data_IF_321245818507
#
_entry.id   IF_321245818507
#
_cell.length_a   1.000
_cell.length_b   1.000
_cell.length_c   1.000
_cell.angle_alpha   90.00
_cell.angle_beta   90.00
_cell.angle_gamma   90.00
#
_symmetry.space_group_name_H-M   'P 1'
#
loop_
_entity.id
_entity.type
_entity.pdbx_description
1 polymer ?
#
# COMPACT_ATOMS: atom_id res chain seq x y z
N UNK A 1 -67.86 21.54 1.70
CA UNK A 1 -67.44 20.88 3.00
C UNK A 1 -66.43 19.94 2.27
N UNK A 2 -65.28 20.40 2.39
CA UNK A 2 -64.01 19.24 3.19
C UNK A 2 -63.11 19.24 1.79
N UNK A 3 -61.66 19.33 1.76
CA UNK A 3 -60.68 19.41 1.34
C UNK A 3 -59.97 18.39 1.99
N UNK A 4 -59.61 17.48 0.92
CA UNK A 4 -58.01 16.82 1.26
C UNK A 4 -56.88 16.96 0.67
N UNK A 5 -56.03 17.74 0.97
CA UNK A 5 -54.58 17.68 0.70
C UNK A 5 -53.67 16.71 -0.04
N UNK A 6 -53.30 16.79 -1.38
CA UNK A 6 -52.00 15.69 -1.43
C UNK A 6 -50.80 16.47 -1.02
N UNK A 7 -50.17 16.21 -0.60
CA UNK A 7 -48.60 16.37 0.45
C UNK A 7 -47.69 15.08 -0.81
N UNK A 8 -47.10 16.12 -1.81
CA UNK A 8 -46.51 15.73 -2.50
C UNK A 8 -44.60 15.79 -1.69
N UNK A 9 -44.44 14.59 -1.22
CA UNK A 9 -42.83 14.44 -0.72
C UNK A 9 -42.11 15.13 -1.69
N UNK A 10 -41.56 16.46 -1.45
CA UNK A 10 -39.87 16.63 -2.40
C UNK A 10 -38.88 15.84 -1.92
N UNK A 11 -38.49 15.03 -2.21
CA UNK A 11 -37.40 14.91 -2.27
C UNK A 11 -36.17 15.47 -2.12
N UNK A 12 -35.92 16.03 -1.00
CA UNK A 12 -34.66 17.15 -0.81
C UNK A 12 -33.21 16.75 -1.84
N UNK A 13 -33.10 17.38 -2.91
CA UNK A 13 -31.54 17.03 -3.86
C UNK A 13 -30.92 17.51 -2.74
N UNK A 14 -31.04 18.49 -2.24
CA UNK A 14 -29.99 19.31 -0.96
C UNK A 14 -29.66 18.71 0.04
N UNK A 15 -30.47 17.57 0.63
CA UNK A 15 -29.32 16.86 1.86
C UNK A 15 -28.49 15.90 1.31
N UNK A 16 -27.99 15.43 0.16
CA UNK A 16 -27.44 14.31 -0.78
C UNK A 16 -25.88 15.70 -0.79
N UNK A 17 -26.26 16.49 -1.41
CA UNK A 17 -24.97 16.97 -2.13
C UNK A 17 -24.20 17.98 -0.42
N UNK A 18 -25.00 17.95 0.53
CA UNK A 18 -24.48 18.54 1.81
C UNK A 18 -23.52 17.26 2.29
N UNK A 19 -24.45 16.25 2.43
CA UNK A 19 -23.82 15.06 2.49
C UNK A 19 -22.49 14.95 2.16
N UNK A 20 -22.61 14.80 0.54
CA UNK A 20 -21.65 14.57 0.48
C UNK A 20 -19.80 15.62 0.46
N UNK A 21 -20.49 16.82 0.50
CA UNK A 21 -19.03 18.05 0.88
C UNK A 21 -18.98 17.81 2.41
N UNK A 22 -19.69 17.42 3.47
CA UNK A 22 -19.51 17.22 4.42
C UNK A 22 -18.41 16.11 5.05
N UNK A 23 -18.80 14.92 4.15
CA UNK A 23 -17.93 13.96 3.85
C UNK A 23 -16.52 14.24 3.53
N UNK A 24 -16.51 15.09 2.46
CA UNK A 24 -15.14 15.33 2.07
C UNK A 24 -14.76 16.87 2.87
N UNK A 25 -15.23 17.39 3.50
CA UNK A 25 -14.67 17.81 4.50
C UNK A 25 -13.76 17.57 5.79
N UNK A 26 -14.86 16.59 6.28
CA UNK A 26 -14.02 15.54 7.12
C UNK A 26 -13.08 14.98 6.69
N UNK A 27 -12.72 14.41 5.54
CA UNK A 27 -11.80 13.65 5.09
C UNK A 27 -10.78 14.47 4.98
N UNK A 28 -10.76 15.95 4.26
CA UNK A 28 -9.43 17.04 4.28
C UNK A 28 -9.13 17.41 5.82
N UNK A 29 -10.39 17.11 6.68
CA UNK A 29 -9.53 17.88 8.42
C UNK A 29 -8.82 16.25 8.83
N UNK A 30 -9.50 14.99 8.48
CA UNK A 30 -9.37 13.65 9.08
C UNK A 30 -7.78 13.19 7.99
N UNK A 31 -7.32 13.93 6.70
CA UNK A 31 -6.42 13.66 6.43
C UNK A 31 -4.87 13.93 7.32
N UNK A 32 -5.00 15.49 7.79
CA UNK A 32 -4.11 16.12 8.98
C UNK A 32 -4.26 15.52 10.13
N UNK A 33 -5.57 14.77 10.95
CA UNK A 33 -5.76 13.82 11.93
C UNK A 33 -5.18 12.24 11.94
N UNK A 34 -4.81 11.68 10.71
CA UNK A 34 -4.67 10.46 10.68
C UNK A 34 -5.56 9.41 11.09
N UNK A 35 -6.85 9.29 11.48
CA UNK A 35 -8.22 9.25 11.94
C UNK A 35 -9.08 8.05 10.50
N UNK A 36 -9.40 8.83 9.42
CA UNK A 36 -9.81 8.69 8.20
C UNK A 36 -9.58 7.74 7.67
N UNK A 37 -10.54 6.15 7.49
CA UNK A 37 -10.22 5.74 6.34
C UNK A 37 -10.86 5.75 5.14
N UNK A 38 -10.49 5.68 4.04
CA UNK A 38 -11.04 5.79 2.92
C UNK A 38 -12.99 5.60 2.86
N UNK A 39 -13.37 6.71 2.07
CA UNK A 39 -14.80 6.80 2.17
C UNK A 39 -15.28 6.53 0.84
N UNK A 40 -14.17 6.67 -0.25
CA UNK A 40 -14.28 5.91 -1.36
C UNK A 40 -13.95 4.28 -1.75
N UNK A 41 -14.86 3.43 -2.32
CA UNK A 41 -14.64 1.95 -2.52
C UNK A 41 -13.77 2.11 -4.19
N UNK A 42 -13.51 1.33 -4.06
CA UNK A 42 -12.71 0.86 -5.40
C UNK A 42 -13.09 1.27 -6.96
N UNK A 43 -14.93 0.90 -6.63
CA UNK A 43 -15.49 1.19 -8.15
C UNK A 43 -16.03 2.31 -7.77
N UNK A 44 -16.08 3.35 -7.04
CA UNK A 44 -16.33 4.69 -6.59
C UNK A 44 -15.02 5.43 -7.45
N UNK A 45 -13.61 4.80 -6.87
CA UNK A 45 -12.32 5.86 -7.70
C UNK A 45 -12.21 5.56 -9.16
N UNK A 46 -12.77 4.24 -9.42
CA UNK A 46 -12.97 3.33 -10.45
C UNK A 46 -13.45 4.93 -11.56
N UNK A 47 -15.25 5.32 -11.15
CA UNK A 47 -15.92 6.20 -11.63
C UNK A 47 -15.14 8.15 -12.03
N UNK A 48 -14.56 7.97 -10.53
CA UNK A 48 -13.52 9.55 -10.48
C UNK A 48 -12.62 9.52 -11.19
N UNK A 49 -11.48 7.97 -12.19
CA UNK A 49 -10.92 8.09 -13.03
C UNK A 49 -11.29 7.85 -14.19
N UNK A 50 -12.68 7.53 -14.33
CA UNK A 50 -12.77 7.52 -15.71
C UNK A 50 -13.51 8.86 -16.43
N UNK A 51 -13.55 9.88 -15.74
CA UNK A 51 -14.17 11.43 -15.63
C UNK A 51 -13.32 12.01 -16.01
N UNK A 52 -11.61 11.75 -15.41
CA UNK A 52 -10.60 12.57 -15.92
C UNK A 52 -10.32 13.98 -15.10
N UNK A 53 -11.61 14.16 -14.04
CA UNK A 53 -11.23 15.50 -14.20
C UNK A 53 -10.50 15.69 -12.33
N UNK A 54 -10.33 14.51 -11.90
CA UNK A 54 -9.99 14.28 -10.19
C UNK A 54 -8.48 14.91 -9.82
N UNK A 55 -8.07 16.31 -9.72
CA UNK A 55 -6.86 16.61 -9.19
C UNK A 55 -6.46 15.53 -7.95
N UNK A 56 -5.80 14.58 -7.83
CA UNK A 56 -5.64 13.47 -6.79
C UNK A 56 -4.80 14.45 -6.01
N UNK A 57 -3.82 15.36 -5.59
CA UNK A 57 -2.82 16.09 -5.15
C UNK A 57 -3.41 17.58 -4.50
N UNK A 58 -4.68 17.88 -4.88
CA UNK A 58 -5.50 18.56 -3.97
C UNK A 58 -5.89 18.57 -2.58
N UNK A 59 -5.53 17.10 -2.63
CA UNK A 59 -6.30 16.67 -0.92
C UNK A 59 -5.00 16.15 -0.26
N UNK A 60 -3.64 16.85 -0.75
CA UNK A 60 -2.68 16.40 0.03
C UNK A 60 -2.29 17.79 0.99
N UNK A 61 -2.19 16.98 2.19
CA UNK A 61 -1.95 18.44 3.16
C UNK A 61 -0.26 18.50 2.97
N UNK A 62 -0.07 19.69 3.53
CA UNK A 62 1.52 20.45 3.64
C UNK A 62 2.39 19.19 4.50
N UNK A 63 3.16 18.60 3.92
CA UNK A 63 4.34 18.15 4.83
C UNK A 63 5.04 18.66 5.72
N UNK A 64 4.83 17.80 7.10
CA UNK A 64 5.88 17.97 8.27
C UNK A 64 6.92 17.46 8.13
N UNK A 65 7.54 18.82 8.57
CA UNK A 65 9.20 18.64 8.61
C UNK A 65 10.11 19.15 9.72
N UNK A 66 9.86 17.98 10.92
CA UNK A 66 10.34 18.83 12.16
C UNK A 66 11.71 18.18 12.49
N UNK A 67 12.07 18.62 13.93
CA UNK A 67 13.55 18.66 14.12
C UNK A 67 13.97 17.02 13.66
N UNK A 68 13.30 16.07 13.84
CA UNK A 68 13.42 14.76 14.16
C UNK A 68 13.82 14.34 12.40
N UNK A 69 12.89 14.85 11.90
CA UNK A 69 13.39 14.81 10.30
C UNK A 69 14.73 15.62 10.14
N UNK A 70 14.58 16.75 10.29
CA UNK A 70 16.24 17.35 9.84
C UNK A 70 17.11 17.15 10.58
N UNK A 71 16.94 16.40 11.96
CA UNK A 71 18.80 15.79 11.97
C UNK A 71 18.76 14.27 11.44
N UNK A 72 18.11 13.54 10.76
CA UNK A 72 17.54 12.39 10.22
C UNK A 72 18.89 12.61 8.42
N UNK A 73 18.28 13.27 8.43
CA UNK A 73 18.58 13.93 6.52
C UNK A 73 19.81 15.17 7.08
N UNK A 74 20.43 15.19 8.22
CA UNK A 74 21.92 15.95 8.17
C UNK A 74 22.96 14.94 7.95
N UNK A 75 23.39 14.91 6.72
CA UNK A 75 24.40 13.69 6.27
C UNK A 75 25.00 14.40 5.23
N UNK A 76 26.05 14.31 4.84
CA UNK A 76 26.66 14.71 3.66
C UNK A 76 25.88 13.38 2.41
N UNK A 77 25.41 13.80 1.92
CA UNK A 77 24.35 13.60 0.81
C UNK A 77 25.57 13.11 -0.32
N UNK A 78 25.42 11.86 -0.96
CA UNK A 78 26.24 11.69 -1.89
C UNK A 78 25.67 12.29 -3.14
N UNK A 79 25.83 12.67 -4.22
CA UNK A 79 25.94 13.29 -5.81
C UNK A 79 25.56 12.08 -6.54
N UNK A 80 24.58 11.02 -6.45
CA UNK A 80 24.10 10.01 -7.30
C UNK A 80 22.63 10.13 -8.28
N UNK A 81 23.60 10.07 -9.55
CA UNK A 81 22.17 10.17 -10.32
C UNK A 81 21.06 9.54 -10.89
N UNK A 82 20.08 9.72 -10.26
CA UNK A 82 18.91 8.76 -9.90
C UNK A 82 17.74 9.00 -11.39
N UNK A 83 16.80 8.38 -11.50
CA UNK A 83 15.44 8.17 -12.94
C UNK A 83 14.83 9.26 -11.75
N UNK A 84 14.69 8.06 -10.52
CA UNK A 84 13.47 8.29 -9.48
C UNK A 84 12.98 10.03 -9.43
N UNK A 85 12.22 10.52 -8.85
CA UNK A 85 11.52 11.51 -8.39
C UNK A 85 11.54 12.00 -6.74
N UNK A 86 11.68 10.75 -6.15
CA UNK A 86 11.84 10.52 -5.14
C UNK A 86 12.48 9.40 -4.24
N UNK A 87 13.44 9.29 -3.49
CA UNK A 87 14.33 8.11 -2.92
C UNK A 87 14.80 8.41 -2.10
N UNK A 88 15.02 7.11 -1.26
CA UNK A 88 16.12 7.23 -0.07
C UNK A 88 16.56 5.73 0.29
N UNK A 89 17.87 5.74 0.82
CA UNK A 89 18.45 4.62 1.04
C UNK A 89 19.14 4.40 2.93
N UNK A 90 18.60 3.57 3.34
CA UNK A 90 19.24 3.23 4.91
C UNK A 90 19.83 2.04 4.85
N UNK A 91 20.64 1.99 6.15
CA UNK A 91 21.56 1.32 6.51
C UNK A 91 20.50 0.85 7.25
N UNK A 92 19.86 -0.70 7.06
CA UNK A 92 19.20 -1.48 7.48
C UNK A 92 18.77 -1.91 9.12
N UNK A 93 20.66 -1.86 9.36
CA UNK A 93 20.42 -2.50 11.12
C UNK A 93 20.86 -1.18 11.82
N UNK A 94 21.09 -0.10 11.35
CA UNK A 94 21.62 0.98 11.91
C UNK A 94 20.44 1.81 12.26
N UNK A 95 19.53 1.78 10.79
CA UNK A 95 18.23 2.36 10.74
C UNK A 95 18.58 4.22 10.46
N UNK A 96 19.79 4.36 9.78
CA UNK A 96 20.76 5.60 9.30
C UNK A 96 20.23 6.13 7.87
N UNK A 97 20.34 6.95 7.26
CA UNK A 97 19.90 7.21 6.33
C UNK A 97 21.59 7.72 5.12
N UNK A 98 21.61 7.05 4.39
CA UNK A 98 22.84 7.04 3.88
C UNK A 98 22.62 8.00 2.10
N UNK A 99 21.37 8.02 2.09
CA UNK A 99 21.15 8.75 1.00
C UNK A 99 19.57 9.20 0.81
N UNK A 100 19.64 10.33 -0.10
CA UNK A 100 18.15 10.87 -0.42
C UNK A 100 18.35 11.89 -1.28
N UNK A 101 16.75 11.79 -1.95
CA UNK A 101 16.31 12.29 -3.15
C UNK A 101 15.06 13.16 -2.69
N UNK A 102 14.45 13.96 -2.23
CA UNK A 102 12.86 14.85 -2.26
C UNK A 102 12.47 13.62 -1.31
N UNK A 103 12.94 13.49 -0.26
CA UNK A 103 12.35 12.17 0.57
C UNK A 103 11.48 12.62 1.66
N UNK A 104 10.71 13.89 1.59
CA UNK A 104 9.61 14.31 2.24
C UNK A 104 8.73 14.74 1.43
N UNK A 105 9.01 14.55 -0.38
CA UNK A 105 7.70 14.94 -1.33
C UNK A 105 6.85 13.80 -1.22
N UNK A 106 5.76 14.73 -1.87
CA UNK A 106 4.47 14.12 -1.52
C UNK A 106 4.23 13.21 -2.79
N UNK A 107 4.00 11.77 -2.85
CA UNK A 107 3.95 10.60 -4.29
C UNK A 107 2.86 10.09 -3.55
N UNK A 108 2.49 8.93 -4.46
CA UNK A 108 1.67 8.09 -4.16
C UNK A 108 1.82 6.76 -4.29
N UNK A 109 1.73 5.92 -3.01
CA UNK A 109 2.52 4.64 -2.74
C UNK A 109 2.12 3.30 -3.64
N UNK A 110 1.18 3.29 -4.98
CA UNK A 110 1.03 2.24 -5.44
C UNK A 110 1.09 1.03 -4.44
N UNK A 111 0.98 -0.41 -4.71
CA UNK A 111 1.12 -1.41 -4.29
C UNK A 111 2.35 -1.76 -3.50
N UNK A 112 3.16 -0.49 -3.29
CA UNK A 112 4.29 -0.72 -2.30
C UNK A 112 3.63 -0.52 -0.71
N UNK A 113 2.01 -0.15 -0.72
CA UNK A 113 1.39 -0.16 0.27
C UNK A 113 1.08 -0.96 1.05
N UNK A 114 1.16 -2.34 -0.18
CA UNK A 114 0.92 -4.12 0.53
C UNK A 114 1.97 -4.35 1.60
N UNK A 115 3.30 -4.11 1.96
CA UNK A 115 3.65 -4.17 2.56
C UNK A 115 3.14 -3.59 4.33
N UNK A 116 2.77 -2.36 4.09
CA UNK A 116 1.80 -2.03 5.53
C UNK A 116 0.27 -3.17 5.91
N UNK A 117 -0.09 -3.50 4.62
CA UNK A 117 -1.05 -4.26 4.54
C UNK A 117 -0.97 -5.69 4.91
N UNK A 118 -0.29 -6.28 4.34
CA UNK A 118 0.42 -6.97 5.31
C UNK A 118 1.19 -7.10 6.76
N UNK A 119 1.63 -6.35 7.23
CA UNK A 119 2.15 -6.08 9.12
C UNK A 119 0.65 -5.61 9.29
N UNK A 120 -0.16 -5.38 9.02
CA UNK A 120 -1.55 -5.16 9.61
C UNK A 120 -2.06 -6.04 9.90
N UNK A 121 -2.52 -7.08 8.84
CA UNK A 121 -2.97 -8.90 9.06
C UNK A 121 -1.99 -9.43 9.84
N UNK A 122 -0.67 -9.55 10.05
CA UNK A 122 0.38 -10.24 10.59
C UNK A 122 -0.20 -9.75 12.07
N UNK A 123 -0.21 -8.65 12.47
CA UNK A 123 -0.84 -7.98 13.53
C UNK A 123 -1.85 -8.63 13.99
N UNK A 124 -2.74 -9.08 13.48
CA UNK A 124 -4.57 -9.33 13.83
C UNK A 124 -4.22 -11.09 13.30
N UNK A 125 -3.95 -11.51 12.64
CA UNK A 125 -4.18 -13.16 12.36
C UNK A 125 -3.21 -14.09 12.34
N UNK A 126 -3.14 -15.43 12.31
CA UNK A 126 -1.75 -16.23 12.13
C UNK A 126 -1.84 -16.50 10.80
N UNK A 127 -1.18 -17.07 10.46
CA UNK A 127 -0.76 -17.38 8.78
C UNK A 127 -1.40 -18.44 8.52
N UNK A 128 -1.86 -19.39 9.76
CA UNK A 128 -2.70 -20.45 8.65
C UNK A 128 -3.89 -20.63 9.45
N UNK A 129 -4.65 -19.34 9.66
CA UNK A 129 -6.25 -18.85 9.57
C UNK A 129 -6.39 -18.85 7.97
N UNK A 130 -7.44 -19.46 7.95
CA UNK A 130 -8.45 -19.87 6.90
C UNK A 130 -9.47 -18.61 6.74
N UNK A 131 -9.18 -18.21 5.43
CA UNK A 131 -10.76 -16.93 5.15
C UNK A 131 -11.61 -17.79 4.02
N UNK A 132 -12.48 -17.68 3.86
CA UNK A 132 -13.54 -17.95 3.01
C UNK A 132 -13.59 -16.54 2.01
N UNK A 133 -13.12 -16.49 0.88
CA UNK A 133 -12.74 -14.94 0.06
C UNK A 133 -14.62 -14.72 -0.55
N UNK A 134 -15.00 -13.86 -0.10
CA UNK A 134 -16.29 -13.36 -0.02
C UNK A 134 -16.16 -12.24 -1.68
N UNK A 135 -16.98 -11.39 -1.30
CA UNK A 135 -17.74 -10.13 -2.70
C UNK A 135 -16.31 -8.57 -2.24
N UNK A 136 -15.69 -8.52 -1.34
CA UNK A 136 -14.90 -7.66 -1.28
C UNK A 136 -13.91 -7.71 -2.46
N UNK A 137 -13.21 -8.93 -3.31
CA UNK A 137 -13.19 -9.04 -4.49
C UNK A 137 -12.75 -7.96 -5.81
N UNK A 138 -14.70 -7.75 -5.55
CA UNK A 138 -15.13 -6.82 -6.88
C UNK A 138 -15.04 -5.52 -6.51
N UNK A 139 -14.44 -4.58 -5.62
CA UNK A 139 -14.03 -3.07 -4.93
C UNK A 139 -12.82 -3.34 -5.75
N UNK A 140 -12.00 -4.14 -6.36
CA UNK A 140 -11.01 -3.78 -6.59
C UNK A 140 -11.18 -2.94 -8.60
N UNK A 141 -10.22 -2.02 -8.88
CA UNK A 141 -10.00 -1.43 -10.45
C UNK A 141 -10.10 -2.52 -11.10
N UNK A 142 -10.71 -2.01 -11.81
CA UNK A 142 -10.76 -2.90 -13.59
C UNK A 142 -9.50 -3.41 -14.11
N UNK A 143 -8.30 -2.40 -13.85
CA UNK A 143 -6.59 -2.15 -14.31
C UNK A 143 -6.30 -3.17 -13.36
N UNK A 144 -6.54 -3.01 -12.27
CA UNK A 144 -5.55 -3.67 -10.96
C UNK A 144 -4.87 -4.98 -11.36
N UNK A 145 -3.69 -5.24 -10.94
CA UNK A 145 -2.90 -6.55 -10.73
C UNK A 145 -3.79 -7.55 -9.74
N UNK A 146 -4.14 -8.53 -10.42
CA UNK A 146 -4.56 -9.57 -9.79
C UNK A 146 -3.85 -11.21 -9.25
N UNK A 147 -4.03 -11.79 -8.58
CA UNK A 147 -3.94 -12.93 -7.70
C UNK A 147 -4.58 -14.06 -8.56
N UNK A 148 -5.84 -13.72 -8.95
CA UNK A 148 -6.79 -14.20 -9.14
C UNK A 148 -7.51 -15.23 -8.69
N UNK A 149 -7.54 -15.13 -7.40
CA UNK A 149 -8.76 -15.71 -6.70
C UNK A 149 -10.19 -15.15 -6.26
N UNK A 150 -10.65 -16.32 -6.10
CA UNK A 150 -12.62 -16.17 -6.87
C UNK A 150 -13.06 -16.16 -5.68
N UNK A 151 -13.96 -15.95 -5.50
CA UNK A 151 -15.40 -15.68 -4.41
C UNK A 151 -15.77 -17.14 -4.07
N UNK A 152 -15.82 -17.66 -2.80
CA UNK A 152 -16.14 -19.00 -2.03
C UNK A 152 -14.83 -19.93 -1.98
N UNK A 153 -13.82 -19.44 -2.72
CA UNK A 153 -12.58 -20.09 -2.18
C UNK A 153 -11.97 -20.16 -1.04
N UNK A 154 -11.41 -20.51 -0.24
CA UNK A 154 -11.00 -20.93 1.39
C UNK A 154 -9.62 -20.59 1.00
N UNK A 155 -8.94 -20.04 1.60
CA UNK A 155 -7.36 -19.50 1.21
C UNK A 155 -6.70 -19.23 3.15
N UNK A 156 -5.58 -19.85 3.18
CA UNK A 156 -5.27 -19.21 4.40
C UNK A 156 -4.75 -17.32 4.19
N UNK A 157 -4.42 -17.24 5.59
CA UNK A 157 -3.66 -15.76 5.76
C UNK A 157 -2.26 -15.79 5.13
N UNK A 158 -1.53 -17.27 5.04
CA UNK A 158 -0.22 -17.13 4.14
C UNK A 158 -0.35 -17.17 3.08
N UNK A 159 -1.69 -17.77 2.10
CA UNK A 159 -2.06 -17.69 0.47
C UNK A 159 -2.01 -16.16 0.25
N UNK A 160 -3.02 -15.48 1.33
CA UNK A 160 -2.88 -13.85 0.75
C UNK A 160 -1.92 -13.22 1.03
N UNK A 161 -1.31 -13.16 1.58
CA UNK A 161 0.22 -13.07 2.05
C UNK A 161 1.15 -12.97 0.51
N UNK A 162 1.05 -14.19 0.15
CA UNK A 162 1.54 -14.70 -0.81
C UNK A 162 1.34 -14.10 -2.40
N UNK A 163 -0.54 -14.06 -2.48
CA UNK A 163 -1.37 -13.46 -3.45
C UNK A 163 -1.06 -12.02 -3.45
N UNK A 164 -0.65 -10.76 -2.72
CA UNK A 164 -0.05 -9.65 -2.64
C UNK A 164 1.21 -9.22 -2.35
N UNK A 165 2.27 -9.91 -2.44
CA UNK A 165 3.86 -9.78 -2.59
C UNK A 165 4.16 -10.44 -3.66
N UNK A 166 3.63 -11.40 -4.24
CA UNK A 166 4.62 -12.64 -5.60
C UNK A 166 3.92 -11.16 -6.62
N UNK A 167 2.31 -11.65 -6.99
CA UNK A 167 2.07 -11.15 -8.11
C UNK A 167 1.32 -10.12 -8.17
N UNK A 168 1.16 -9.16 -7.09
CA UNK A 168 1.09 -8.28 -6.25
C UNK A 168 -0.77 -8.26 -6.71
N UNK A 169 -1.31 -8.83 -5.99
CA UNK A 169 -2.72 -9.01 -6.10
C UNK A 169 -3.35 -8.07 -5.30
N UNK A 170 -4.30 -7.20 -6.09
CA UNK A 170 -5.37 -6.36 -5.65
C UNK A 170 -6.36 -6.79 -4.50
N UNK A 171 -7.29 -8.11 -5.36
CA UNK A 171 -8.17 -8.96 -5.16
C UNK A 171 -7.44 -9.83 -3.54
N UNK A 172 -6.29 -10.15 -3.26
CA UNK A 172 -5.59 -11.38 -2.17
C UNK A 172 -5.64 -9.63 -0.69
N UNK A 173 -5.23 -8.71 -1.36
CA UNK A 173 -5.20 -7.36 -0.17
C UNK A 173 -6.65 -6.83 -0.11
N UNK A 174 -7.66 -6.82 -0.57
CA UNK A 174 -8.94 -6.55 -0.34
C UNK A 174 -9.57 -7.83 0.17
N UNK A 175 -9.39 -9.21 0.14
CA UNK A 175 -10.05 -10.46 1.35
C UNK A 175 -9.00 -10.59 2.08
N UNK A 176 -7.77 -9.91 2.46
CA UNK A 176 -6.49 -10.08 3.66
C UNK A 176 -7.75 -8.86 4.60
N UNK A 177 -7.78 -7.59 3.92
CA UNK A 177 -8.35 -6.45 4.49
C UNK A 177 -10.01 -6.23 5.12
N UNK A 178 -10.69 -7.11 4.41
CA UNK A 178 -12.01 -7.46 4.82
C UNK A 178 -12.39 -8.20 5.86
N UNK A 179 -11.57 -9.22 5.81
CA UNK A 179 -11.66 -10.64 6.83
C UNK A 179 -11.07 -9.80 8.65
N UNK A 180 -9.44 -9.40 8.15
CA UNK A 180 -9.29 -8.41 9.48
C UNK A 180 -10.03 -7.23 9.81
N UNK A 181 -10.54 -6.24 9.15
CA UNK A 181 -11.70 -5.42 9.45
C UNK A 181 -12.64 -6.10 10.21
N UNK A 182 -13.46 -7.14 9.36
CA UNK A 182 -14.55 -7.66 10.36
C UNK A 182 -14.28 -7.94 11.22
N UNK A 183 -12.79 -9.11 11.71
CA UNK A 183 -12.46 -9.88 13.22
C UNK A 183 -12.08 -8.29 14.10
N UNK A 184 -11.87 -6.99 13.37
CA UNK A 184 -11.25 -5.73 14.37
C UNK A 184 -13.00 -4.80 14.44
N UNK A 185 -13.83 -5.12 14.06
CA UNK A 185 -15.27 -4.68 14.30
C UNK A 185 -15.98 -5.72 15.07
N UNK A 186 -15.54 -7.03 15.55
CA UNK A 186 -16.56 -8.08 15.80
C UNK A 186 -17.50 -8.12 15.81
N UNK A 187 -17.63 -8.23 13.79
CA UNK A 187 -18.70 -8.19 13.28
C UNK A 187 -18.33 -8.82 12.17
N UNK A 188 -18.98 -10.44 11.73
CA UNK A 188 -18.72 -11.13 10.73
C UNK A 188 -19.51 -10.75 9.81
N UNK A 189 -20.88 -10.05 10.12
CA UNK A 189 -21.30 -9.75 9.68
C UNK A 189 -21.17 -7.91 8.48
N UNK A 190 -20.40 -7.67 8.73
CA UNK A 190 -19.94 -6.27 8.37
C UNK A 190 -19.83 -6.20 7.22
N UNK A 191 -20.50 -4.96 6.30
CA UNK A 191 -20.49 -4.88 4.93
C UNK A 191 -18.66 -5.05 4.64
N UNK A 192 -18.77 -5.57 3.15
CA UNK A 192 -17.01 -5.39 2.81
C UNK A 192 -16.69 -3.96 2.84
N UNK A 193 -17.29 -2.60 2.54
CA UNK A 193 -16.95 -1.58 2.84
C UNK A 193 -16.76 -0.94 4.31
N UNK A 194 -17.85 -1.29 4.89
CA UNK A 194 -17.58 -0.85 6.65
C UNK A 194 -16.01 -2.06 6.97
N UNK A 195 -15.83 -3.13 6.70
CA UNK A 195 -14.44 -3.93 7.12
C UNK A 195 -13.34 -3.08 5.94
N UNK A 196 -13.78 -2.57 4.71
CA UNK A 196 -12.11 -2.52 4.12
C UNK A 196 -12.18 -1.02 5.05
N UNK A 197 -13.11 0.05 5.18
CA UNK A 197 -13.09 1.42 6.17
C UNK A 197 -12.13 0.87 7.98
N UNK A 198 -12.83 -0.06 8.11
CA UNK A 198 -12.37 -0.43 9.69
C UNK A 198 -10.61 -0.89 9.44
N UNK A 199 -10.32 -1.69 8.66
CA UNK A 199 -8.86 -2.22 8.22
C UNK A 199 -7.96 -0.63 7.82
N UNK A 200 -8.63 0.17 6.51
CA UNK A 200 -7.68 1.34 6.24
C UNK A 200 -7.33 2.03 7.69
N UNK A 201 -7.96 2.39 8.55
CA UNK A 201 -8.10 2.80 9.86
C UNK A 201 -6.94 2.36 11.16
N UNK A 202 -6.73 1.00 10.34
CA UNK A 202 -5.48 0.38 11.65
C UNK A 202 -4.44 -0.06 10.75
N UNK A 203 -4.58 0.59 9.19
CA UNK A 203 -3.70 0.43 8.23
C UNK A 203 -2.59 2.28 8.51
N UNK A 204 -3.23 3.14 8.63
CA UNK A 204 -3.25 4.34 9.45
C UNK A 204 -2.14 4.57 10.89
N UNK A 205 -3.21 3.92 11.75
CA UNK A 205 -2.86 3.21 12.90
C UNK A 205 -1.37 2.73 12.87
N UNK A 206 -0.82 1.48 12.79
CA UNK A 206 0.05 0.92 12.51
C UNK A 206 0.96 1.96 11.99
N UNK A 207 1.41 2.71 10.79
CA UNK A 207 1.69 3.37 10.11
C UNK A 207 2.27 4.14 11.15
N UNK A 208 1.27 5.15 11.62
CA UNK A 208 1.91 6.13 13.29
C UNK A 208 2.67 5.34 14.25
N UNK A 209 2.80 3.87 14.10
CA UNK A 209 3.32 3.18 15.17
C UNK A 209 4.64 2.67 14.70
N UNK A 210 4.94 3.01 13.33
CA UNK A 210 6.51 2.89 12.89
C UNK A 210 6.86 4.10 12.79
N UNK A 211 6.40 4.86 12.69
CA UNK A 211 6.81 6.83 13.00
C UNK A 211 6.54 7.18 11.57
N UNK A 212 5.90 7.20 10.93
CA UNK A 212 5.50 7.74 9.53
C UNK A 212 4.98 8.48 10.31
N UNK A 213 4.36 9.68 9.35
CA UNK A 213 3.93 11.46 9.89
C UNK A 213 3.30 12.11 8.22
N UNK A 214 4.24 11.49 7.53
CA UNK A 214 3.81 12.41 6.21
C UNK A 214 2.77 11.37 4.69
N UNK A 215 1.97 10.08 5.67
CA UNK A 215 1.46 9.36 4.62
C UNK A 215 -0.13 9.25 5.44
N UNK A 216 -0.91 8.69 4.21
CA UNK A 216 -2.23 8.44 4.43
C UNK A 216 -2.67 7.39 3.64
N UNK A 217 -3.32 6.26 4.25
CA UNK A 217 -3.51 4.99 3.28
C UNK A 217 -5.00 4.95 3.05
N UNK A 218 -5.92 5.16 1.76
CA UNK A 218 -7.50 4.98 1.54
C UNK A 218 -7.45 3.64 1.33
N UNK A 219 -6.93 3.16 0.58
CA UNK A 219 -7.01 1.63 0.25
C UNK A 219 -5.74 0.62 0.47
N UNK A 220 -6.81 -0.83 0.72
CA UNK A 220 -5.40 -2.44 1.36
C UNK A 220 -4.74 -2.34 0.23
N UNK A 221 -4.97 -2.03 -0.84
CA UNK A 221 -3.37 -2.47 -2.30
C UNK A 221 -2.89 -1.09 -2.71
N UNK A 222 -3.31 -0.13 -2.37
CA UNK A 222 -2.44 1.17 -2.73
C UNK A 222 -2.85 1.93 -3.91
N UNK A 223 -3.81 1.38 -4.35
CA UNK A 223 -4.44 2.14 -5.64
C UNK A 223 -4.79 3.27 -5.40
N UNK A 224 -4.43 4.64 -6.26
CA UNK A 224 -4.92 5.72 -6.91
C UNK A 224 -6.35 6.10 -5.81
N UNK A 225 -6.05 6.72 -4.98
CA UNK A 225 -7.63 7.44 -4.23
C UNK A 225 -7.01 8.76 -3.92
N UNK A 226 -8.51 9.32 -3.54
CA UNK A 226 -8.45 10.90 -2.88
C UNK A 226 -8.14 11.03 -1.68
N UNK A 227 -6.35 11.81 -1.05
CA UNK A 227 -6.43 11.99 -0.39
C UNK A 227 -5.30 10.77 0.33
N UNK A 228 -5.01 9.70 -0.46
CA UNK A 228 -3.95 8.64 -0.65
C UNK A 228 -2.63 9.59 -0.98
N UNK A 229 -1.94 9.63 0.01
CA UNK A 229 -0.23 9.65 -0.37
C UNK A 229 0.72 9.77 0.38
N UNK A 230 2.17 9.52 0.33
CA UNK A 230 3.26 9.14 1.10
C UNK A 230 4.25 10.04 0.55
N UNK A 231 5.62 9.15 1.11
CA UNK A 231 6.43 10.26 1.16
C UNK A 231 7.85 9.09 0.78
N UNK A 232 9.04 8.93 0.23
CA UNK A 232 9.79 7.83 0.19
C UNK A 232 10.11 8.06 1.66
N UNK A 233 10.54 8.80 2.37
CA UNK A 233 10.96 8.60 3.90
C UNK A 233 10.20 7.66 4.84
N UNK A 234 8.41 7.93 4.76
CA UNK A 234 7.87 6.80 5.71
C UNK A 234 7.53 5.31 4.85
N UNK A 235 7.55 5.70 3.78
CA UNK A 235 7.59 4.17 2.71
C UNK A 235 8.72 3.87 3.17
N UNK A 236 10.24 4.13 3.53
CA UNK A 236 11.31 3.94 4.21
C UNK A 236 11.11 3.07 5.56
N UNK A 237 10.53 3.26 6.39
CA UNK A 237 10.33 3.15 7.79
C UNK A 237 9.17 1.89 7.67
N UNK A 238 8.24 1.73 6.87
CA UNK A 238 7.16 1.10 6.45
C UNK A 238 8.09 -0.65 5.89
N UNK A 239 8.95 -0.64 5.10
CA UNK A 239 9.86 -1.29 4.46
C UNK A 239 11.17 -2.26 5.84
N UNK A 240 11.59 -0.64 6.75
CA UNK A 240 12.52 -1.32 8.08
C UNK A 240 11.96 -2.24 8.68
N UNK A 241 10.20 -1.79 8.58
CA UNK A 241 9.40 -3.04 9.58
C UNK A 241 9.01 -4.30 8.97
N UNK A 242 8.76 -4.35 7.77
CA UNK A 242 8.78 -5.30 6.73
C UNK A 242 9.83 -6.53 6.84
N UNK A 243 11.27 -6.02 7.05
CA UNK A 243 12.15 -6.34 6.30
C UNK A 243 12.53 -6.89 7.76
N UNK A 244 12.17 -6.92 8.92
CA UNK A 244 11.88 -7.78 10.51
C UNK A 244 11.03 -8.16 10.72
N UNK A 245 10.05 -8.91 9.36
CA UNK A 245 9.27 -9.81 9.97
C UNK A 245 9.57 -10.37 9.04
N UNK A 246 9.36 -11.82 9.77
CA UNK A 246 10.40 -13.21 9.40
C UNK A 246 9.32 -13.98 8.20
N UNK A 247 8.37 -13.78 7.94
CA UNK A 247 6.53 -14.17 7.01
C UNK A 247 6.80 -13.11 5.85
N UNK A 248 7.15 -12.03 5.70
CA UNK A 248 7.63 -10.83 4.91
C UNK A 248 8.31 -11.14 4.30
N UNK A 249 9.28 -11.25 4.66
CA UNK A 249 10.91 -11.93 4.19
C UNK A 249 10.72 -13.10 3.33
N UNK A 250 10.20 -14.07 4.18
CA UNK A 250 10.79 -15.54 3.28
C UNK A 250 9.79 -15.62 2.22
N UNK A 251 8.60 -14.80 1.81
CA UNK A 251 7.46 -15.03 0.98
C UNK A 251 8.30 -13.96 -0.21
N UNK A 252 8.70 -12.35 0.18
CA UNK A 252 9.06 -11.41 -0.81
C UNK A 252 10.72 -11.83 -1.24
N UNK A 253 11.26 -12.92 -0.80
CA UNK A 253 12.49 -13.69 -1.44
C UNK A 253 12.13 -14.81 -2.58
N UNK A 254 10.92 -15.40 -2.48
CA UNK A 254 10.47 -16.11 -3.88
C UNK A 254 10.62 -15.02 -4.90
N UNK A 255 11.10 -15.84 -5.75
CA UNK A 255 11.08 -15.35 -7.63
C UNK A 255 9.55 -16.22 -8.13
N UNK A 256 9.05 -17.18 -7.38
CA UNK A 256 8.28 -18.24 -8.13
C UNK A 256 7.37 -18.72 -6.66
N UNK A 257 6.15 -19.20 -5.86
CA UNK A 257 5.45 -20.40 -5.53
C UNK A 257 3.96 -20.58 -5.65
N UNK A 258 4.13 -21.90 -5.51
CA UNK A 258 3.17 -22.20 -5.58
C UNK A 258 2.46 -22.75 -4.18
N UNK A 259 1.03 -22.27 -4.63
CA UNK A 259 0.14 -22.39 -3.44
C UNK A 259 -1.64 -23.28 -4.05
N UNK A 260 -1.00 -23.97 -2.71
CA UNK A 260 -2.57 -24.98 -2.74
C UNK A 260 -3.39 -24.65 -1.63
N UNK A 261 -4.94 -23.78 -2.03
CA UNK A 261 -6.12 -23.54 -1.47
C UNK A 261 -6.21 -24.63 -0.20
N UNK A 262 -6.96 -23.92 0.75
CA UNK A 262 -7.71 -25.01 1.83
C UNK A 262 -8.63 -25.41 0.61
N UNK A 263 -9.49 -24.64 0.01
CA UNK A 263 -10.47 -25.57 -0.80
C UNK A 263 -9.87 -26.53 -2.26
N UNK A 264 -8.91 -26.48 -1.72
CA UNK A 264 -8.40 -27.40 -2.88
C UNK A 264 -7.81 -27.06 -4.47
N UNK A 265 -7.62 -25.87 -4.61
CA UNK A 265 -7.55 -25.05 -5.73
C UNK A 265 -5.64 -24.50 -5.67
N UNK A 266 -4.99 -25.20 -6.81
CA UNK A 266 -4.14 -25.14 -6.93
C UNK A 266 -3.30 -23.62 -8.21
N UNK A 267 -2.33 -22.52 -7.47
CA UNK A 267 -2.11 -22.06 -8.15
C UNK A 267 -0.43 -21.42 -8.13
N UNK A 268 0.15 -21.11 -9.02
CA UNK A 268 1.17 -20.92 -8.98
C UNK A 268 1.63 -19.34 -9.57
N UNK A 269 2.15 -18.30 -8.56
CA UNK A 269 2.49 -16.64 -8.28
C UNK A 269 3.65 -16.66 -8.95
N UNK A 270 4.12 -15.56 -9.80
CA UNK A 270 5.29 -15.11 -9.79
C UNK A 270 5.99 -13.82 -8.83
N UNK A 271 7.11 -13.88 -8.98
CA UNK A 271 7.19 -12.23 -8.15
C UNK A 271 7.49 -11.43 -9.24
N UNK A 272 6.60 -9.68 -8.94
CA UNK A 272 7.37 -9.08 -9.94
C UNK A 272 8.51 -8.11 -9.68
N UNK A 273 9.19 -8.38 -8.56
CA UNK A 273 10.49 -7.94 -8.32
C UNK A 273 11.52 -8.70 -9.25
N UNK A 274 12.02 -8.03 -10.38
CA UNK A 274 12.96 -8.15 -11.13
C UNK A 274 14.45 -8.76 -10.33
N UNK A 275 14.68 -8.39 -9.29
CA UNK A 275 15.76 -8.11 -8.49
C UNK A 275 16.18 -9.42 -8.25
N UNK A 276 15.02 -10.13 -7.93
CA UNK A 276 15.21 -11.67 -6.97
C UNK A 276 15.17 -13.19 -8.42
N UNK A 277 14.46 -12.41 -9.31
CA UNK A 277 14.62 -13.17 -10.22
C UNK A 277 15.47 -13.18 -11.33
N UNK A 278 16.36 -15.09 -10.97
CA UNK A 278 17.76 -15.42 -11.60
C UNK A 278 17.60 -15.33 -13.11
N UNK A 279 16.66 -15.16 -13.56
CA UNK A 279 16.32 -15.62 -15.18
C UNK A 279 16.31 -13.80 -15.43
N UNK A 280 16.16 -13.38 -14.89
CA UNK A 280 15.80 -11.35 -15.04
C UNK A 280 17.12 -10.54 -15.53
N UNK A 281 17.80 -10.12 -16.68
CA UNK A 281 18.48 -9.28 -16.70
C UNK A 281 18.55 -8.40 -15.83
N UNK A 282 17.84 -8.33 -14.85
CA UNK A 282 18.20 -7.04 -13.40
C UNK A 282 18.44 -8.00 -12.05
N UNK A 283 18.53 -8.87 -12.51
CA UNK A 283 18.80 -9.71 -10.92
C UNK A 283 20.16 -9.20 -10.71
N UNK A 284 19.59 -9.75 -8.92
CA UNK A 284 21.09 -9.10 -7.83
C UNK A 284 21.07 -9.66 -7.05
N UNK A 285 22.07 -10.51 -7.18
CA UNK A 285 22.67 -11.59 -6.12
C UNK A 285 22.34 -11.81 -4.86
N UNK A 286 22.26 -9.95 -4.18
CA UNK A 286 22.68 -9.59 -2.98
C UNK A 286 20.92 -9.15 -2.65
N UNK A 287 20.14 -8.91 -3.54
CA UNK A 287 18.84 -8.91 -3.33
C UNK A 287 18.19 -9.64 -1.99
N UNK A 288 17.40 -9.41 -1.63
CA UNK A 288 16.18 -10.23 -0.24
C UNK A 288 15.05 -9.50 -0.49
N UNK A 289 14.41 -8.75 -1.17
CA UNK A 289 13.21 -8.40 -1.51
C UNK A 289 12.87 -7.11 -1.67
N UNK A 290 11.66 -6.16 -1.56
CA UNK A 290 10.37 -6.46 -0.58
C UNK A 290 9.67 -6.45 -1.94
N UNK A 291 8.90 -5.20 -2.05
CA UNK A 291 7.55 -5.01 -3.28
C UNK A 291 7.51 -3.76 -4.33
N UNK A 292 7.39 -4.25 -5.66
CA UNK A 292 7.33 -3.38 -6.28
C UNK A 292 5.81 -2.37 -6.36
N UNK A 293 6.01 -1.44 -6.97
CA UNK A 293 4.66 -0.91 -7.23
C UNK A 293 4.22 0.03 -8.94
N UNK A 294 3.18 0.21 -8.79
CA UNK A 294 2.93 0.56 -10.78
C UNK A 294 1.28 0.84 -10.04
N UNK A 295 0.77 2.28 -10.50
CA UNK A 295 0.00 3.21 -10.52
C UNK A 295 -0.04 4.48 -11.78
N UNK A 296 -0.97 5.36 -11.93
CA UNK A 296 -1.22 6.20 -13.01
C UNK A 296 -0.37 7.58 -12.34
N UNK A 297 -0.73 7.58 -11.14
CA UNK A 297 -0.11 8.87 -10.24
C UNK A 297 0.93 8.28 -9.52
N UNK A 298 1.70 7.08 -9.33
CA UNK A 298 2.71 6.93 -8.79
C UNK A 298 4.03 6.25 -9.18
N UNK A 299 3.47 6.19 -10.87
CA UNK A 299 4.67 5.83 -11.60
C UNK A 299 5.28 4.47 -11.79
N UNK A 300 6.36 4.08 -11.92
CA UNK A 300 6.81 2.69 -11.60
C UNK A 300 8.00 2.66 -9.88
N UNK A 301 7.20 2.60 -8.69
CA UNK A 301 8.22 2.29 -7.59
C UNK A 301 8.26 0.85 -7.06
N UNK A 302 9.71 0.88 -6.29
CA UNK A 302 10.04 -0.21 -5.01
C UNK A 302 10.86 -0.03 -4.55
N UNK A 303 10.41 -0.97 -3.25
CA UNK A 303 10.93 -0.84 -1.88
C UNK A 303 11.73 -2.11 -2.42
N UNK A 304 13.34 -1.97 -1.96
CA UNK A 304 13.94 -3.18 -2.11
C UNK A 304 14.95 -3.14 -1.07
N UNK A 305 15.25 -4.49 -0.83
CA UNK A 305 16.34 -4.72 0.11
C UNK A 305 17.37 -5.61 -0.22
N UNK A 306 18.98 -5.34 0.03
CA UNK A 306 19.65 -6.14 0.28
C UNK A 306 20.75 -6.82 0.93
N UNK A 307 21.57 -7.70 1.10
CA UNK A 307 22.27 -8.06 2.38
C UNK A 307 23.59 -8.53 1.54
N UNK A 308 24.62 -8.50 2.55
CA UNK A 308 25.76 -8.77 2.28
C UNK A 308 26.78 -8.93 3.40
N UNK A 309 26.83 -10.25 4.14
CA UNK A 309 28.10 -10.49 4.96
C UNK A 309 27.28 -10.31 6.38
N UNK A 310 26.18 -9.91 6.01
CA UNK A 310 25.42 -9.42 7.77
C UNK A 310 25.12 -8.12 7.81
N UNK A 311 25.71 -7.17 6.56
CA UNK A 311 25.12 -5.91 6.66
C UNK A 311 24.00 -6.11 5.68
N UNK A 312 22.83 -5.12 5.48
CA UNK A 312 21.86 -5.01 4.90
C UNK A 312 21.40 -3.62 5.08
N UNK A 313 20.88 -3.67 3.26
CA UNK A 313 20.49 -2.01 2.89
C UNK A 313 19.12 -2.23 2.76
N UNK A 314 18.67 -1.01 2.66
CA UNK A 314 16.81 -0.77 2.01
C UNK A 314 17.08 0.08 1.53
N UNK A 315 16.56 0.67 0.35
CA UNK A 315 16.06 1.58 -0.14
C UNK A 315 14.32 1.79 -0.64
N UNK A 316 14.35 3.14 -1.16
CA UNK A 316 12.85 3.23 -1.60
C UNK A 316 13.23 4.20 -3.02
N UNK A 317 12.34 3.72 -4.38
CA UNK A 317 12.46 4.35 -5.43
C UNK A 317 10.48 4.88 -5.97
N UNK A 318 10.60 6.14 -5.64
CA UNK A 318 9.42 6.56 -6.04
C UNK A 318 9.41 6.99 -7.46
N UNK A 319 8.41 7.11 -7.97
CA UNK A 319 7.85 7.47 -9.31
C UNK A 319 9.19 7.69 -10.47
N UNK A 320 9.25 6.39 -10.84
CA UNK A 320 10.88 6.28 -11.45
C UNK A 320 10.09 5.81 -13.13
N UNK A 321 11.09 5.30 -13.94
CA UNK A 321 10.37 4.27 -14.84
C UNK A 321 10.78 3.09 -14.85
N UNK A 322 10.03 2.17 -16.01
CA UNK A 322 10.06 0.65 -15.78
C UNK A 322 11.04 -0.11 -15.43
N UNK A 323 12.12 0.28 -16.34
CA UNK A 323 13.61 0.14 -16.04
C UNK A 323 14.49 0.79 -14.95
N UNK A 324 14.20 2.46 -14.71
CA UNK A 324 14.45 2.88 -14.07
C UNK A 324 14.65 2.41 -12.14
N UNK A 325 13.18 2.15 -12.06
CA UNK A 325 13.24 1.82 -10.76
C UNK A 325 14.67 0.71 -10.21
N UNK A 326 14.81 -0.34 -10.94
CA UNK A 326 15.48 -1.28 -10.60
C UNK A 326 17.10 -1.04 -11.07
N UNK A 327 17.28 -0.01 -11.83
CA UNK A 327 18.71 0.64 -12.51
C UNK A 327 18.98 1.62 -10.73
N UNK A 328 17.93 2.41 -10.38
CA UNK A 328 18.25 3.03 -9.03
C UNK A 328 18.34 2.31 -8.03
N UNK A 329 17.29 1.22 -7.58
CA UNK A 329 17.72 0.45 -6.20
C UNK A 329 18.95 -0.45 -6.45
N UNK A 330 19.42 -1.18 -7.80
CA UNK A 330 20.55 -1.52 -7.51
C UNK A 330 21.53 -0.49 -7.45
N UNK A 331 21.87 0.94 -8.14
CA UNK A 331 22.84 1.46 -7.70
C UNK A 331 22.81 2.26 -6.39
N UNK A 332 21.64 2.44 -5.57
CA UNK A 332 21.56 2.50 -4.22
C UNK A 332 21.76 1.51 -3.27
N UNK A 333 21.66 0.42 -3.10
CA UNK A 333 21.73 -0.89 -2.58
C UNK A 333 22.91 -1.53 -2.41
N UNK A 334 24.12 -1.09 -3.62
CA UNK A 334 25.54 -1.47 -3.94
C UNK A 334 26.20 -0.61 -3.32
N UNK A 335 25.68 1.10 -3.01
CA UNK A 335 26.35 1.50 -2.22
C UNK A 335 25.90 1.41 -0.73
N UNK A 336 24.85 1.22 -0.50
CA UNK A 336 24.69 1.10 0.98
C UNK A 336 25.56 -0.17 1.84
N UNK A 337 25.65 -1.15 0.81
CA UNK A 337 26.68 -2.47 1.41
C UNK A 337 27.72 -2.56 0.96
N UNK A 338 28.66 -1.11 0.31
CA UNK A 338 30.07 -1.12 0.28
C UNK A 338 30.38 -0.12 2.14
#
# INVERSE_FOLDING_TARGET
AGDALADGSRIDENASSASISSIQQENIEGAANTLGGSLLTAPELQLINDCNEVDYKAYIPEMVYDSKIETMLDIDNPDLTLQAEAAILFDADTREVLYYKNPIEAVFPASTAKLLTCLVTLDWCREDEEVTIGDEITMIASDSSKANIKQGQILTIRNLLEGMLLPSGNDAAYAAAAYVGRKSLKNEEASKEEAILAFTRLMNQKAKKIGVKNSCFKTPDGYDALGQYTTALDMGFIGLAALQNETIMEISQKSISRNVFASGEDITWENTNSLINRNSPRYYSRAIGLKTGTSTMAGKCIIAAASNGGKKALCVIMNSSSSGRFEDATKLLKYGLE
#
